data_IF_926563517311
#
_entry.id   IF_926563517311
#
_cell.length_a   1.000
_cell.length_b   1.000
_cell.length_c   1.000
_cell.angle_alpha   90.00
_cell.angle_beta   90.00
_cell.angle_gamma   90.00
#
_symmetry.space_group_name_H-M   'P 1'
#
loop_
_entity.id
_entity.type
_entity.pdbx_description
1 polymer ?
#
# COMPACT_ATOMS: atom_id res chain seq x y z
N UNK A 1 45.18 -77.08 -87.50
CA UNK A 1 44.69 -76.52 -88.36
C UNK A 1 44.31 -75.05 -87.49
N UNK A 2 45.36 -73.95 -87.10
CA UNK A 2 45.46 -72.92 -86.34
C UNK A 2 45.13 -72.74 -85.67
N UNK A 3 45.88 -71.25 -84.42
CA UNK A 3 45.44 -71.12 -83.16
C UNK A 3 44.97 -69.43 -82.72
N UNK A 4 44.74 -69.15 -81.65
CA UNK A 4 45.08 -67.88 -81.19
C UNK A 4 43.63 -67.22 -80.82
N UNK A 5 43.06 -66.22 -80.48
CA UNK A 5 43.99 -65.23 -79.09
C UNK A 5 42.78 -64.80 -78.47
N UNK A 6 42.32 -64.18 -77.56
CA UNK A 6 41.90 -63.56 -76.50
C UNK A 6 40.99 -62.03 -76.89
N UNK A 7 40.18 -61.63 -76.30
CA UNK A 7 40.26 -60.36 -76.13
C UNK A 7 39.25 -59.66 -75.21
N UNK A 8 39.05 -58.47 -74.30
CA UNK A 8 38.13 -57.98 -73.47
C UNK A 8 37.54 -56.92 -73.54
N UNK A 9 36.20 -56.76 -72.89
CA UNK A 9 35.45 -55.73 -72.22
C UNK A 9 34.83 -54.61 -73.13
N UNK A 10 33.96 -54.41 -72.98
CA UNK A 10 33.88 -53.41 -71.42
C UNK A 10 32.23 -53.14 -71.58
N UNK A 11 31.64 -52.16 -70.35
CA UNK A 11 30.29 -52.09 -69.36
C UNK A 11 30.05 -50.37 -70.09
N UNK A 12 28.83 -51.03 -70.41
CA UNK A 12 27.84 -49.47 -70.64
C UNK A 12 26.37 -49.47 -69.95
N UNK A 13 25.96 -48.42 -69.43
CA UNK A 13 25.24 -47.84 -68.31
C UNK A 13 23.83 -47.78 -68.56
N UNK A 14 22.96 -47.44 -67.58
CA UNK A 14 21.45 -46.84 -67.03
C UNK A 14 20.63 -47.48 -67.98
N UNK A 15 19.18 -46.93 -67.64
CA UNK A 15 18.79 -46.50 -66.47
C UNK A 15 16.89 -47.31 -65.70
N UNK A 16 16.84 -46.60 -64.74
CA UNK A 16 15.90 -46.73 -64.16
C UNK A 16 14.37 -46.62 -65.14
N UNK A 17 13.05 -47.41 -65.14
CA UNK A 17 12.26 -47.07 -65.48
C UNK A 17 10.66 -47.35 -63.98
N UNK A 18 10.15 -45.91 -63.48
CA UNK A 18 9.01 -46.27 -62.45
C UNK A 18 7.78 -47.12 -62.99
N UNK A 19 7.83 -47.58 -61.96
CA UNK A 19 6.46 -48.39 -61.82
C UNK A 19 5.08 -47.64 -61.28
N UNK A 20 3.99 -46.79 -61.93
CA UNK A 20 2.73 -46.28 -61.08
C UNK A 20 1.97 -47.10 -60.89
N UNK A 21 1.11 -47.36 -60.01
CA UNK A 21 0.58 -48.31 -59.29
C UNK A 21 -0.53 -46.65 -58.37
N UNK A 22 -1.32 -46.36 -58.98
CA UNK A 22 -2.05 -45.24 -58.26
C UNK A 22 -3.61 -45.60 -57.27
N UNK A 23 -3.42 -46.52 -56.09
CA UNK A 23 -4.40 -46.72 -55.69
C UNK A 23 -4.94 -45.30 -54.68
N UNK A 24 -6.11 -45.03 -55.19
CA UNK A 24 -6.62 -43.86 -54.65
C UNK A 24 -7.85 -44.47 -53.48
N UNK A 25 -6.89 -43.54 -51.90
CA UNK A 25 -7.14 -43.30 -50.89
C UNK A 25 -8.29 -42.47 -51.41
N UNK A 26 -9.31 -43.17 -50.59
CA UNK A 26 -10.21 -41.32 -50.70
C UNK A 26 -10.19 -40.99 -49.45
N UNK A 27 -9.40 -39.70 -49.45
CA UNK A 27 -9.34 -39.07 -48.46
C UNK A 27 -10.67 -38.24 -47.78
N UNK A 28 -10.82 -39.14 -46.88
CA UNK A 28 -12.05 -38.15 -45.84
C UNK A 28 -11.76 -36.88 -45.07
N UNK A 29 -11.90 -35.54 -46.08
CA UNK A 29 -11.66 -34.52 -45.28
C UNK A 29 -12.52 -34.63 -43.99
N UNK A 30 -11.75 -33.53 -42.81
CA UNK A 30 -12.67 -32.91 -41.71
C UNK A 30 -13.76 -32.46 -42.60
N UNK A 31 -14.84 -32.88 -41.58
CA UNK A 31 -16.11 -32.10 -41.98
C UNK A 31 -15.92 -30.41 -41.40
N UNK A 32 -16.99 -29.37 -41.84
CA UNK A 32 -16.26 -27.86 -41.07
C UNK A 32 -17.14 -27.91 -39.78
N UNK A 33 -17.76 -29.00 -39.67
CA UNK A 33 -18.48 -28.98 -38.01
C UNK A 33 -17.74 -29.90 -37.34
N UNK A 34 -16.56 -30.37 -37.74
CA UNK A 34 -15.67 -31.05 -36.65
C UNK A 34 -14.52 -29.91 -36.47
N UNK A 35 -14.30 -29.37 -37.18
CA UNK A 35 -13.74 -28.34 -37.06
C UNK A 35 -13.98 -27.41 -36.33
N UNK A 36 -15.27 -26.80 -36.28
CA UNK A 36 -16.15 -26.16 -35.82
C UNK A 36 -16.11 -26.34 -33.95
N UNK A 37 -16.38 -27.21 -33.90
CA UNK A 37 -16.50 -27.92 -32.64
C UNK A 37 -15.18 -27.88 -31.87
N UNK A 38 -13.68 -28.38 -32.16
CA UNK A 38 -12.44 -28.19 -31.94
C UNK A 38 -12.25 -26.40 -31.43
N UNK A 39 -12.10 -25.82 -32.52
CA UNK A 39 -11.71 -24.34 -32.60
C UNK A 39 -13.00 -23.69 -30.96
N UNK A 40 -13.99 -24.19 -30.50
CA UNK A 40 -15.18 -24.06 -29.70
C UNK A 40 -14.48 -24.69 -28.53
N UNK A 41 -13.94 -25.49 -28.35
CA UNK A 41 -13.26 -26.29 -27.12
C UNK A 41 -12.27 -25.92 -26.41
N UNK A 42 -11.22 -25.84 -28.25
CA UNK A 42 -9.68 -25.04 -27.54
C UNK A 42 -10.28 -23.35 -26.48
N UNK A 43 -11.04 -23.17 -27.53
CA UNK A 43 -11.48 -21.97 -26.78
C UNK A 43 -11.36 -21.60 -25.21
N UNK A 44 -12.64 -22.39 -25.02
CA UNK A 44 -13.22 -22.81 -23.74
C UNK A 44 -11.87 -23.19 -22.77
N UNK A 45 -11.50 -23.68 -23.24
CA UNK A 45 -10.03 -24.64 -22.66
C UNK A 45 -8.84 -23.81 -22.32
N UNK A 46 -8.73 -22.47 -23.43
CA UNK A 46 -7.66 -21.82 -22.89
C UNK A 46 -8.29 -20.50 -22.18
N UNK A 47 -9.80 -20.25 -22.46
CA UNK A 47 -10.09 -19.41 -21.28
C UNK A 47 -9.88 -19.57 -20.15
N UNK A 48 -10.35 -21.23 -19.62
CA UNK A 48 -10.45 -21.50 -18.32
C UNK A 48 -8.83 -21.64 -18.05
N UNK A 49 -8.02 -21.69 -18.32
CA UNK A 49 -7.13 -22.01 -18.03
C UNK A 49 -5.97 -20.93 -18.09
N UNK A 50 -6.31 -19.58 -18.66
CA UNK A 50 -5.78 -18.05 -18.29
C UNK A 50 -6.16 -17.46 -16.82
N UNK A 51 -7.53 -18.37 -16.50
CA UNK A 51 -7.76 -17.32 -15.52
C UNK A 51 -7.40 -18.03 -13.77
N UNK A 52 -7.07 -19.75 -14.73
CA UNK A 52 -6.55 -20.55 -13.68
C UNK A 52 -5.13 -20.36 -12.99
N UNK A 53 -4.54 -20.04 -14.22
CA UNK A 53 -2.83 -19.75 -14.67
C UNK A 53 -2.68 -18.30 -13.41
N UNK A 54 -3.21 -17.75 -13.86
CA UNK A 54 -2.96 -16.04 -12.97
C UNK A 54 -3.36 -16.24 -11.78
N UNK A 55 -4.36 -16.68 -11.08
CA UNK A 55 -4.37 -16.76 -9.33
C UNK A 55 -3.16 -17.99 -8.79
N UNK A 56 -3.09 -19.28 -9.71
CA UNK A 56 -1.76 -19.70 -8.91
C UNK A 56 -0.72 -19.06 -8.75
N UNK A 57 -0.10 -18.34 -10.30
CA UNK A 57 1.12 -18.11 -10.32
C UNK A 57 1.38 -16.86 -9.58
N UNK A 58 0.37 -15.94 -9.01
CA UNK A 58 0.27 -14.49 -8.05
C UNK A 58 0.09 -15.36 -6.46
N UNK A 59 -0.04 -16.39 -6.25
CA UNK A 59 -0.45 -17.05 -5.06
C UNK A 59 1.38 -17.63 -4.81
N UNK A 60 1.36 -18.37 -5.52
CA UNK A 60 2.70 -18.65 -5.64
C UNK A 60 4.28 -17.61 -5.44
N UNK A 61 3.84 -16.63 -6.01
CA UNK A 61 4.75 -15.02 -5.84
C UNK A 61 4.75 -14.71 -4.72
N UNK A 62 3.52 -14.46 -3.85
CA UNK A 62 3.05 -14.01 -2.65
C UNK A 62 3.64 -14.86 -1.73
N UNK A 63 3.43 -16.05 -1.69
CA UNK A 63 4.59 -17.52 -0.86
C UNK A 63 5.90 -17.51 -0.80
N UNK A 64 6.54 -17.10 -1.52
CA UNK A 64 7.62 -16.91 -2.09
C UNK A 64 8.11 -15.63 -1.51
N UNK A 65 7.66 -14.24 -1.97
CA UNK A 65 8.35 -13.16 -0.49
C UNK A 65 7.89 -13.29 0.39
N UNK A 66 6.83 -14.43 1.10
CA UNK A 66 7.28 -14.39 2.27
C UNK A 66 7.92 -15.30 2.93
N UNK A 67 8.37 -16.48 2.39
CA UNK A 67 9.00 -17.17 2.65
C UNK A 67 10.70 -16.40 2.46
N UNK A 68 10.94 -15.52 1.61
CA UNK A 68 12.32 -14.48 1.30
C UNK A 68 12.27 -13.67 2.68
N UNK A 69 11.30 -12.73 2.78
CA UNK A 69 11.24 -12.22 3.64
C UNK A 69 11.32 -12.75 5.63
N UNK A 70 11.11 -13.50 5.72
CA UNK A 70 11.47 -14.64 6.98
C UNK A 70 12.63 -15.10 6.96
N UNK A 71 13.50 -15.46 5.52
CA UNK A 71 14.67 -16.07 5.82
C UNK A 71 16.22 -14.97 5.80
N UNK A 72 15.11 -13.65 5.18
CA UNK A 72 15.71 -12.52 5.27
C UNK A 72 16.05 -12.43 6.65
N UNK A 73 14.70 -11.74 7.51
CA UNK A 73 14.77 -11.92 8.55
C UNK A 73 15.66 -12.52 9.91
N UNK A 74 15.72 -13.66 9.43
CA UNK A 74 16.78 -14.79 10.42
C UNK A 74 17.96 -14.64 10.60
N UNK A 75 18.23 -13.97 9.04
CA UNK A 75 19.58 -13.66 8.79
C UNK A 75 20.18 -12.40 9.23
N UNK A 76 19.70 -11.29 9.10
CA UNK A 76 19.61 -10.39 9.94
C UNK A 76 19.59 -10.52 11.29
N UNK A 77 18.97 -11.07 12.11
CA UNK A 77 19.03 -11.91 13.72
C UNK A 77 19.90 -12.75 14.04
N UNK A 78 21.20 -13.27 12.84
CA UNK A 78 22.39 -13.83 13.23
C UNK A 78 23.15 -12.81 12.98
N UNK A 79 22.72 -11.79 12.33
CA UNK A 79 24.00 -10.96 12.29
C UNK A 79 24.36 -10.09 13.76
N UNK A 80 22.89 -9.69 14.41
CA UNK A 80 22.93 -8.62 15.49
C UNK A 80 23.54 -9.70 16.62
N UNK A 81 23.11 -10.73 16.41
CA UNK A 81 23.82 -12.00 17.61
C UNK A 81 25.36 -11.77 17.65
N UNK A 82 25.63 -11.59 16.22
CA UNK A 82 27.33 -12.00 16.03
C UNK A 82 28.25 -10.31 16.25
N UNK A 83 27.09 -9.34 16.21
CA UNK A 83 27.89 -8.03 15.86
C UNK A 83 27.30 -7.05 16.90
N UNK A 84 26.55 -7.59 17.89
CA UNK A 84 25.43 -6.39 18.52
C UNK A 84 24.78 -5.17 17.52
N UNK A 85 25.24 -5.41 16.48
CA UNK A 85 24.01 -4.32 15.88
C UNK A 85 23.71 -4.67 14.05
N UNK A 86 22.60 -4.42 13.63
CA UNK A 86 21.90 -4.37 12.44
C UNK A 86 22.77 -4.12 11.26
N UNK A 87 23.06 -4.37 10.20
CA UNK A 87 23.69 -3.45 8.88
C UNK A 87 22.73 -2.39 8.45
N UNK A 88 23.53 -0.96 8.03
CA UNK A 88 23.33 0.18 7.75
C UNK A 88 22.92 0.01 6.05
N UNK A 89 23.07 -0.86 5.79
CA UNK A 89 22.50 -0.57 3.91
C UNK A 89 23.36 -2.30 3.60
N UNK A 90 22.92 -2.55 2.58
CA UNK A 90 22.77 -3.91 1.98
C UNK A 90 23.39 -3.71 0.76
N UNK A 91 24.58 -4.84 0.37
CA UNK A 91 25.09 -4.34 -0.85
C UNK A 91 24.23 -4.97 -1.91
N UNK A 92 23.55 -4.76 -3.34
CA UNK A 92 23.32 -5.28 -4.50
C UNK A 92 23.80 -6.29 -5.09
N UNK A 93 24.91 -6.49 -4.83
CA UNK A 93 26.00 -7.72 -5.63
C UNK A 93 27.02 -8.64 -4.54
N UNK A 94 27.38 -9.96 -5.26
CA UNK A 94 28.03 -10.69 -4.30
C UNK A 94 27.64 -10.98 -2.90
N UNK A 95 26.52 -11.72 -3.02
CA UNK A 95 26.51 -12.42 -1.96
C UNK A 95 27.05 -13.39 -0.67
N UNK A 96 27.84 -12.95 0.25
CA UNK A 96 28.76 -14.56 0.57
C UNK A 96 28.08 -15.54 1.65
N UNK A 97 28.58 -16.55 1.49
CA UNK A 97 27.37 -17.50 1.72
C UNK A 97 27.76 -17.74 3.90
N UNK A 98 28.98 -16.54 4.35
CA UNK A 98 29.30 -16.54 5.35
C UNK A 98 29.01 -14.98 5.90
N UNK A 99 28.41 -14.16 7.03
CA UNK A 99 28.32 -13.07 7.00
C UNK A 99 30.15 -12.41 7.29
N UNK A 100 30.26 -11.42 6.60
CA UNK A 100 31.73 -10.65 6.56
C UNK A 100 30.99 -9.10 7.03
N UNK A 101 32.09 -8.58 7.60
CA UNK A 101 31.88 -7.72 8.31
C UNK A 101 31.64 -6.00 7.31
N UNK A 102 30.39 -6.25 7.43
CA UNK A 102 30.10 -4.63 6.30
C UNK A 102 29.56 -4.11 5.61
N UNK A 103 30.65 -4.75 4.24
CA UNK A 103 30.74 -3.77 3.21
C UNK A 103 30.27 -4.94 2.09
N UNK A 104 29.48 -5.80 2.42
CA UNK A 104 28.95 -7.02 1.65
C UNK A 104 28.41 -7.61 1.76
N UNK A 105 27.06 -7.52 2.76
CA UNK A 105 26.51 -7.96 3.43
C UNK A 105 24.83 -7.70 2.34
N UNK A 106 24.14 -8.86 2.24
CA UNK A 106 23.13 -9.05 1.05
C UNK A 106 22.37 -9.94 2.00
N UNK A 107 20.97 -10.16 1.18
CA UNK A 107 20.22 -10.97 1.24
C UNK A 107 19.60 -11.32 0.17
N UNK A 108 19.33 -12.70 -0.21
CA UNK A 108 18.85 -13.31 -0.96
C UNK A 108 17.26 -13.58 -1.24
N UNK A 109 16.58 -12.83 -2.00
CA UNK A 109 15.38 -13.11 -2.63
C UNK A 109 15.62 -14.09 -3.99
N UNK A 110 13.95 -14.06 -3.92
CA UNK A 110 13.90 -15.38 -5.23
C UNK A 110 12.87 -14.14 -6.15
N UNK A 111 13.46 -14.27 -7.24
CA UNK A 111 12.85 -13.93 -8.47
C UNK A 111 13.28 -12.20 -8.36
N UNK A 112 13.00 -11.11 -10.04
CA UNK A 112 12.97 -9.75 -9.77
C UNK A 112 12.34 -8.70 -9.04
N UNK A 113 12.30 -9.21 -7.61
CA UNK A 113 11.20 -8.33 -6.83
C UNK A 113 12.75 -7.07 -6.16
N UNK A 114 11.56 -6.02 -6.09
CA UNK A 114 12.54 -4.81 -5.43
C UNK A 114 12.51 -4.73 -3.85
N UNK A 115 13.33 -4.78 -3.36
CA UNK A 115 13.77 -4.50 -2.20
C UNK A 115 13.77 -3.10 -1.38
N UNK A 116 13.41 -2.80 -0.39
CA UNK A 116 13.79 -1.92 0.38
C UNK A 116 14.34 -2.33 1.76
N UNK A 117 15.58 -1.68 2.55
CA UNK A 117 15.95 -1.94 3.34
C UNK A 117 16.39 -0.68 4.21
N UNK A 118 15.87 -0.82 5.64
CA UNK A 118 16.66 0.01 6.41
C UNK A 118 16.70 -0.69 7.75
N UNK A 119 18.32 -0.34 8.27
CA UNK A 119 18.97 -1.11 9.42
C UNK A 119 19.39 0.30 10.66
N UNK A 120 19.58 -0.15 11.88
CA UNK A 120 20.28 0.83 12.42
C UNK A 120 20.72 -0.34 13.65
N UNK A 121 21.15 0.26 14.52
CA UNK A 121 21.94 -0.68 15.99
C UNK A 121 20.80 -1.06 16.27
N UNK A 122 19.63 -1.56 16.80
CA UNK A 122 18.67 -2.08 17.28
C UNK A 122 17.50 -2.69 16.87
N UNK A 123 17.38 -2.03 15.02
CA UNK A 123 15.81 -2.45 14.68
C UNK A 123 16.52 -2.41 13.07
N UNK A 124 15.89 -3.26 12.17
CA UNK A 124 15.58 -3.54 10.74
C UNK A 124 14.05 -3.59 10.34
N UNK A 125 13.86 -3.29 9.54
CA UNK A 125 12.76 -3.17 8.65
C UNK A 125 13.45 -3.37 6.74
N UNK A 126 12.82 -4.56 6.34
CA UNK A 126 12.68 -4.65 4.82
C UNK A 126 11.71 -5.18 4.43
N UNK A 127 11.01 -4.26 2.96
CA UNK A 127 9.96 -4.48 2.53
C UNK A 127 10.29 -5.32 0.86
N UNK A 128 10.03 -5.97 0.58
CA UNK A 128 9.47 -6.71 -0.82
C UNK A 128 8.78 -6.50 -1.54
N UNK A 129 8.69 -6.21 -2.73
CA UNK A 129 7.70 -5.97 -3.71
C UNK A 129 7.86 -6.20 -5.17
N UNK A 130 6.96 -6.85 -6.01
CA UNK A 130 6.70 -7.40 -7.36
C UNK A 130 6.18 -6.46 -8.05
N UNK A 131 5.86 -4.66 -7.41
CA UNK A 131 5.10 -3.60 -8.05
C UNK A 131 3.58 -3.57 -8.17
N UNK A 132 3.02 -4.64 -7.49
CA UNK A 132 1.64 -4.68 -7.34
C UNK A 132 1.57 -5.38 -5.95
N UNK A 133 2.03 -5.95 -5.50
CA UNK A 133 1.89 -6.42 -4.26
C UNK A 133 3.52 -6.03 -3.36
N UNK A 134 3.18 -5.44 -1.57
CA UNK A 134 4.14 -5.58 -1.38
C UNK A 134 4.07 -6.55 0.17
N UNK A 135 5.39 -6.83 0.99
CA UNK A 135 5.30 -7.71 2.13
C UNK A 135 6.43 -6.85 2.33
N UNK A 136 6.16 -6.85 4.39
CA UNK A 136 7.06 -6.07 5.13
C UNK A 136 7.65 -6.97 6.09
N UNK A 137 8.90 -6.62 6.75
CA UNK A 137 9.15 -7.90 8.30
C UNK A 137 10.06 -6.73 8.70
N UNK A 138 9.88 -7.09 9.98
CA UNK A 138 10.50 -6.03 11.15
C UNK A 138 11.14 -7.20 12.07
N UNK A 139 11.86 -7.09 13.14
CA UNK A 139 12.70 -7.41 14.16
C UNK A 139 11.24 -8.08 14.70
N UNK A 140 10.63 -7.67 15.16
CA UNK A 140 9.20 -8.30 15.67
C UNK A 140 8.24 -8.85 15.30
N UNK A 141 8.00 -8.64 14.10
CA UNK A 141 7.12 -9.29 13.44
C UNK A 141 7.24 -10.60 12.24
N UNK A 142 6.34 -11.05 11.79
CA UNK A 142 6.32 -11.85 10.72
C UNK A 142 6.28 -11.29 9.72
N UNK A 143 5.99 -12.08 8.19
CA UNK A 143 6.04 -11.09 6.65
C UNK A 143 4.61 -10.79 6.70
N UNK A 144 4.22 -9.45 7.03
CA UNK A 144 2.73 -9.10 6.72
C UNK A 144 2.81 -8.31 5.63
N UNK A 145 1.69 -8.01 5.06
CA UNK A 145 1.20 -7.35 3.78
C UNK A 145 1.47 -5.70 4.22
N UNK A 146 2.06 -5.11 3.21
CA UNK A 146 2.67 -3.48 3.37
C UNK A 146 1.48 -2.92 1.53
N UNK A 147 1.79 -1.77 1.41
CA UNK A 147 1.15 -0.84 0.55
C UNK A 147 2.03 0.35 0.26
N UNK A 148 3.35 0.36 0.14
CA UNK A 148 3.82 1.19 -0.14
C UNK A 148 5.71 0.93 1.03
N UNK A 149 6.58 1.40 -0.11
CA UNK A 149 8.19 1.45 0.06
C UNK A 149 8.36 2.10 1.18
N UNK A 150 7.15 2.22 1.67
CA UNK A 150 7.28 3.19 3.66
C UNK A 150 6.70 2.43 4.83
N UNK A 151 7.89 2.05 5.01
CA UNK A 151 7.92 1.28 6.38
C UNK A 151 7.13 2.39 7.47
N UNK A 152 6.67 3.54 7.72
CA UNK A 152 6.34 4.02 8.65
C UNK A 152 4.75 4.17 8.36
N UNK A 153 4.03 3.70 7.21
CA UNK A 153 2.70 3.44 6.93
C UNK A 153 2.75 2.59 8.32
N UNK A 154 1.45 3.28 9.34
CA UNK A 154 0.94 1.87 9.92
C UNK A 154 -0.43 2.34 9.85
N UNK A 155 -1.51 3.20 9.24
CA UNK A 155 -2.48 2.78 8.66
C UNK A 155 -3.02 3.89 7.74
N UNK A 156 -3.61 2.75 7.04
CA UNK A 156 -4.19 3.44 5.27
C UNK A 156 -5.73 2.94 5.07
N UNK A 157 -6.74 4.09 5.38
CA UNK A 157 -7.94 3.72 4.99
C UNK A 157 -8.19 4.13 3.94
N UNK A 158 -8.21 3.71 2.43
CA UNK A 158 -8.94 4.53 1.55
C UNK A 158 -10.16 4.09 0.73
N UNK A 159 -11.57 5.13 0.50
CA UNK A 159 -12.26 4.12 0.32
C UNK A 159 -13.01 4.26 -1.54
N UNK A 160 -11.58 4.56 -1.98
CA UNK A 160 -11.45 4.36 -3.26
C UNK A 160 -10.58 3.00 -3.41
N UNK A 161 -10.02 2.62 -2.74
CA UNK A 161 -9.42 1.45 -3.28
C UNK A 161 -10.25 0.24 -2.69
N UNK A 162 -10.66 -0.87 -3.41
CA UNK A 162 -11.50 -1.93 -3.30
C UNK A 162 -11.25 -2.52 -2.72
N UNK A 163 -9.85 -2.89 -2.02
CA UNK A 163 -9.35 -3.85 -1.18
C UNK A 163 -9.76 -3.12 0.07
N UNK A 164 -9.70 -1.89 0.23
CA UNK A 164 -9.62 -0.98 1.48
C UNK A 164 -11.57 -0.88 2.15
N UNK A 165 -12.02 -0.69 1.41
CA UNK A 165 -14.01 -0.60 0.92
C UNK A 165 -14.33 -0.75 -0.42
N UNK A 166 -15.43 -1.98 0.18
CA UNK A 166 -15.82 -2.74 -1.16
C UNK A 166 -17.06 -1.57 -1.92
N UNK A 167 -17.34 -0.94 -1.22
CA UNK A 167 -18.47 0.42 -1.92
C UNK A 167 -19.57 -0.02 -0.93
N UNK A 168 -20.09 -1.42 0.02
CA UNK A 168 -21.08 -1.61 0.79
C UNK A 168 -20.74 -2.05 2.27
N UNK A 169 -21.17 -2.07 3.21
CA UNK A 169 -21.46 -2.74 4.51
C UNK A 169 -20.85 -1.48 5.54
N UNK A 170 -20.12 -1.99 7.03
CA UNK A 170 -19.60 -1.39 7.81
C UNK A 170 -17.99 -1.16 7.86
N UNK A 171 -17.44 -2.04 7.26
CA UNK A 171 -16.12 -2.94 7.72
C UNK A 171 -15.45 -1.44 6.69
N UNK A 172 -14.43 -0.90 7.28
CA UNK A 172 -13.23 -0.27 6.33
C UNK A 172 -11.70 -0.95 6.76
N UNK A 173 -11.75 -1.37 5.82
CA UNK A 173 -10.27 -2.51 5.78
C UNK A 173 -8.89 -1.45 6.19
N UNK A 174 -8.17 -1.66 6.54
CA UNK A 174 -7.08 -1.12 6.43
C UNK A 174 -5.94 -1.92 5.88
N UNK A 175 -5.31 -0.86 4.35
CA UNK A 175 -4.37 -1.48 3.68
C UNK A 175 -3.14 -1.06 3.99
N UNK A 176 -2.54 -0.49 4.93
CA UNK A 176 -1.02 -0.13 5.31
C UNK A 176 -0.47 -1.73 6.16
N UNK A 177 -1.33 -2.92 6.52
CA UNK A 177 -0.63 -4.16 7.49
C UNK A 177 -0.85 -4.19 8.72
N UNK A 178 -1.00 -2.62 9.27
CA UNK A 178 -1.04 -2.10 10.82
C UNK A 178 -2.86 -3.31 11.11
N UNK A 179 -3.18 -3.46 10.70
CA UNK A 179 -4.38 -4.39 11.22
C UNK A 179 -5.72 -3.68 12.03
N UNK A 180 -5.63 -2.51 11.71
CA UNK A 180 -6.76 -1.18 12.14
C UNK A 180 -7.60 -0.83 11.46
N UNK A 181 -9.19 -2.19 11.44
CA UNK A 181 -9.85 -1.96 10.90
C UNK A 181 -10.52 -1.08 11.28
N UNK A 182 -11.70 0.11 10.29
CA UNK A 182 -12.66 0.38 10.45
C UNK A 182 -14.09 0.07 11.03
N UNK A 183 -14.73 0.62 11.26
CA UNK A 183 -16.63 0.10 11.36
C UNK A 183 -16.83 1.31 11.33
N UNK A 184 -17.81 1.50 9.97
CA UNK A 184 -18.40 2.99 10.15
C UNK A 184 -19.91 2.62 10.97
N UNK A 185 -20.33 3.80 11.91
CA UNK A 185 -21.04 3.94 12.63
C UNK A 185 -22.65 5.19 12.51
N UNK A 186 -23.23 4.65 12.21
CA UNK A 186 -24.67 5.01 12.05
C UNK A 186 -24.58 5.83 10.42
N UNK A 187 -25.05 7.09 9.65
CA UNK A 187 -25.62 7.00 8.80
C UNK A 187 -24.26 7.80 7.76
N UNK A 188 -22.82 7.07 7.57
CA UNK A 188 -22.04 7.69 6.76
C UNK A 188 -22.30 6.42 5.65
N UNK A 189 -22.43 7.52 4.49
CA UNK A 189 -22.58 6.32 3.19
C UNK A 189 -21.36 6.96 2.02
N UNK A 190 -21.42 5.85 1.37
CA UNK A 190 -20.38 5.87 0.14
C UNK A 190 -20.79 6.09 -1.31
N UNK A 191 -19.86 7.22 -1.82
CA UNK A 191 -20.11 7.49 -3.30
C UNK A 191 -18.96 7.04 -3.64
N UNK A 192 -18.83 6.84 -5.66
CA UNK A 192 -17.88 6.01 -5.95
C UNK A 192 -17.11 7.36 -7.07
N UNK A 193 -17.51 8.66 -6.14
CA UNK A 193 -16.73 9.54 -6.94
C UNK A 193 -15.35 9.62 -6.90
N UNK A 194 -14.57 10.16 -7.43
CA UNK A 194 -13.13 10.40 -7.20
C UNK A 194 -12.52 8.95 -7.00
N UNK A 195 -13.25 8.30 -7.49
CA UNK A 195 -12.86 6.59 -7.39
C UNK A 195 -13.44 6.50 -6.41
N UNK A 196 -13.63 6.90 -5.24
CA UNK A 196 -14.27 6.57 -3.93
C UNK A 196 -14.30 7.43 -2.56
N UNK A 197 -15.40 7.61 -2.23
CA UNK A 197 -15.54 8.63 -0.91
C UNK A 197 -16.21 7.89 0.21
N UNK A 198 -16.01 8.29 1.25
CA UNK A 198 -17.07 8.31 2.73
C UNK A 198 -17.97 9.41 3.04
N UNK A 199 -18.89 9.63 2.78
CA UNK A 199 -19.79 11.06 3.43
C UNK A 199 -20.26 11.14 4.54
N UNK A 200 -19.92 12.01 5.17
CA UNK A 200 -20.58 12.19 6.64
C UNK A 200 -21.51 13.09 6.99
N UNK A 201 -22.60 12.86 7.29
CA UNK A 201 -23.81 13.71 7.27
C UNK A 201 -23.75 15.06 8.70
N UNK A 202 -22.79 14.53 9.46
CA UNK A 202 -22.39 15.53 10.72
C UNK A 202 -23.58 14.92 12.12
N UNK A 203 -23.46 15.25 12.83
CA UNK A 203 -24.22 14.53 14.30
C UNK A 203 -23.14 13.86 15.08
N UNK A 204 -24.07 12.63 14.75
CA UNK A 204 -22.85 11.16 15.69
C UNK A 204 -22.18 10.54 14.35
N UNK A 205 -22.33 10.62 13.20
CA UNK A 205 -21.73 10.27 12.06
C UNK A 205 -20.28 9.98 11.96
N UNK A 206 -19.89 8.57 12.21
CA UNK A 206 -17.92 8.68 12.41
C UNK A 206 -17.77 6.65 11.85
N UNK A 207 -16.47 6.99 11.49
CA UNK A 207 -15.47 5.41 11.57
C UNK A 207 -14.74 5.32 13.17
N UNK A 208 -15.31 3.99 13.55
CA UNK A 208 -14.98 3.65 15.04
C UNK A 208 -13.37 2.99 14.42
N UNK A 209 -12.23 3.06 15.16
CA UNK A 209 -11.05 2.34 14.73
C UNK A 209 -10.81 1.95 15.99
N UNK A 210 -10.69 0.81 16.54
CA UNK A 210 -10.52 0.20 17.67
C UNK A 210 -8.90 0.27 18.06
N UNK A 211 -8.83 0.90 19.21
CA UNK A 211 -7.41 1.40 20.12
C UNK A 211 -7.21 2.37 19.40
N UNK A 212 -5.97 2.66 19.37
CA UNK A 212 -4.27 3.88 19.30
C UNK A 212 -3.70 2.82 17.93
N UNK A 213 -4.00 3.62 17.10
CA UNK A 213 -2.91 3.45 15.69
C UNK A 213 -2.08 3.70 15.89
N UNK A 214 -1.26 4.60 16.63
CA UNK A 214 -0.45 4.88 16.63
C UNK A 214 0.62 5.42 18.12
N UNK A 215 1.70 4.80 18.27
CA UNK A 215 2.10 5.44 19.84
C UNK A 215 2.19 7.03 19.81
N UNK A 216 1.19 7.78 19.97
CA UNK A 216 1.08 9.13 20.37
C UNK A 216 2.37 10.16 20.78
N UNK A 217 3.27 9.24 21.37
CA UNK A 217 4.54 9.50 22.37
C UNK A 217 5.67 10.03 21.42
N UNK A 218 5.45 9.34 20.64
CA UNK A 218 6.48 8.80 18.85
C UNK A 218 5.87 10.44 17.94
N UNK A 219 7.20 10.20 17.24
CA UNK A 219 7.15 11.39 16.35
C UNK A 219 6.54 10.37 14.83
N UNK A 220 4.90 11.39 14.66
CA UNK A 220 4.17 10.91 13.59
C UNK A 220 3.25 11.90 12.80
N UNK A 221 2.90 11.11 11.46
CA UNK A 221 2.37 11.85 10.42
C UNK A 221 0.72 11.74 10.39
N UNK A 222 -0.31 12.39 10.59
CA UNK A 222 -1.57 11.92 9.97
C UNK A 222 -1.79 12.77 8.57
N UNK A 223 -2.49 12.44 7.90
CA UNK A 223 -3.00 12.93 6.33
C UNK A 223 -4.29 12.88 6.14
N UNK A 224 -5.17 13.63 5.59
CA UNK A 224 -6.28 12.90 4.92
C UNK A 224 -6.78 14.25 3.67
N UNK A 225 -7.14 13.48 3.36
CA UNK A 225 -7.87 14.07 2.04
C UNK A 225 -9.19 14.39 2.68
N UNK A 226 -9.97 15.56 1.95
CA UNK A 226 -11.11 16.21 2.99
C UNK A 226 -11.98 17.16 1.69
N UNK A 227 -13.85 17.06 2.35
CA UNK A 227 -14.23 18.29 1.32
C UNK A 227 -15.67 18.35 1.89
N UNK A 228 -15.39 19.66 2.68
CA UNK A 228 -16.23 20.18 3.80
C UNK A 228 -17.59 20.40 2.88
N UNK A 229 -18.68 19.99 3.80
CA UNK A 229 -20.34 20.69 3.08
C UNK A 229 -20.57 22.00 3.84
N UNK A 230 -19.87 22.06 4.87
CA UNK A 230 -19.91 22.93 6.09
C UNK A 230 -18.99 23.24 7.08
N UNK A 231 -19.18 24.19 7.13
CA UNK A 231 -17.60 25.06 8.33
C UNK A 231 -19.03 25.29 9.66
N UNK A 232 -18.41 24.64 10.64
CA UNK A 232 -18.85 25.32 12.03
C UNK A 232 -18.55 27.03 12.19
N UNK A 233 -19.38 27.53 12.41
CA UNK A 233 -19.74 29.24 12.97
C UNK A 233 -19.39 29.64 13.99
N UNK A 234 -19.32 28.66 15.14
CA UNK A 234 -18.89 29.17 16.67
C UNK A 234 -18.34 28.21 17.03
N UNK A 235 -17.56 28.32 18.19
CA UNK A 235 -16.99 27.06 19.09
C UNK A 235 -15.63 26.52 19.18
N UNK A 236 -14.92 27.63 18.66
CA UNK A 236 -13.72 27.38 18.84
C UNK A 236 -13.01 26.00 18.49
N UNK A 237 -11.36 25.78 18.59
CA UNK A 237 -10.48 24.98 18.00
C UNK A 237 -10.83 23.56 18.77
N UNK A 238 -11.45 22.33 17.60
CA UNK A 238 -11.92 21.21 17.76
C UNK A 238 -13.16 20.99 16.92
N UNK A 239 -13.13 21.10 15.72
CA UNK A 239 -14.20 21.28 14.15
C UNK A 239 -14.02 20.72 13.52
N UNK A 240 -14.68 19.57 12.66
CA UNK A 240 -14.75 18.71 11.53
C UNK A 240 -13.31 18.20 11.66
N UNK A 241 -13.39 16.72 12.88
CA UNK A 241 -12.77 15.80 12.62
C UNK A 241 -12.37 15.51 11.79
N UNK A 242 -11.07 15.07 10.85
CA UNK A 242 -11.14 14.35 9.74
C UNK A 242 -10.45 12.76 10.73
N UNK A 243 -9.44 12.92 11.41
CA UNK A 243 -8.96 11.62 12.09
C UNK A 243 -8.32 11.96 13.82
N UNK A 244 -8.52 10.97 14.13
CA UNK A 244 -7.88 11.93 15.58
C UNK A 244 -8.33 10.74 16.91
N UNK A 245 -7.17 10.71 18.02
CA UNK A 245 -7.96 9.95 19.14
C UNK A 245 -8.44 10.53 19.90
N UNK A 246 -8.00 11.79 20.27
CA UNK A 246 -8.41 12.87 20.92
C UNK A 246 -8.94 12.48 22.37
N UNK A 247 -9.14 12.79 23.30
CA UNK A 247 -10.19 11.98 24.54
C UNK A 247 -9.99 13.16 25.57
N UNK A 248 -11.51 12.84 26.56
CA UNK A 248 -11.53 13.90 27.64
C UNK A 248 -10.58 14.30 28.85
N UNK A 249 -9.48 13.50 28.82
CA UNK A 249 -7.85 13.83 29.46
C UNK A 249 -7.21 14.27 28.97
N UNK A 250 -7.76 15.07 27.38
CA UNK A 250 -6.47 16.27 26.99
C UNK A 250 -5.73 15.32 26.25
N UNK A 251 -5.16 14.13 26.26
CA UNK A 251 -4.64 13.29 25.31
C UNK A 251 -4.75 12.41 23.90
N UNK A 252 -3.79 12.31 23.07
CA UNK A 252 -3.82 12.01 21.97
C UNK A 252 -3.64 13.34 20.67
N UNK A 253 -4.45 13.10 19.44
CA UNK A 253 -4.43 14.62 18.65
C UNK A 253 -6.10 14.16 17.95
N UNK A 254 -5.62 15.38 17.67
CA UNK A 254 -6.71 15.52 15.86
C UNK A 254 -6.14 16.22 14.91
N UNK A 255 -6.26 15.84 13.92
CA UNK A 255 -6.79 16.54 12.64
C UNK A 255 -8.02 17.18 12.20
N UNK A 256 -7.82 18.53 11.90
CA UNK A 256 -9.46 18.59 11.77
C UNK A 256 -9.53 20.26 11.42
N UNK A 257 -10.42 20.77 11.46
CA UNK A 257 -10.55 22.14 10.52
C UNK A 257 -11.65 22.60 11.57
N UNK A 258 -10.69 24.21 12.19
CA UNK A 258 -11.72 24.87 12.83
C UNK A 258 -12.78 25.80 12.42
N UNK A 259 -13.67 26.53 13.34
CA UNK A 259 -14.30 27.32 13.40
C UNK A 259 -13.44 28.52 12.31
N UNK A 260 -14.54 28.80 10.74
CA UNK A 260 -14.48 29.53 10.11
C UNK A 260 -13.64 28.83 8.88
N UNK A 261 -13.36 27.18 9.26
CA UNK A 261 -12.38 26.76 7.90
C UNK A 261 -10.76 27.07 8.14
N UNK A 262 -10.32 27.09 9.33
CA UNK A 262 -8.97 26.85 9.80
C UNK A 262 -8.49 25.12 9.82
N UNK A 263 -7.46 25.08 9.19
CA UNK A 263 -7.01 24.12 9.38
C UNK A 263 -6.34 23.66 10.37
N UNK A 264 -6.41 22.27 11.38
CA UNK A 264 -5.69 22.21 12.40
C UNK A 264 -4.90 21.48 12.88
N UNK A 265 -3.97 20.92 13.15
CA UNK A 265 -3.39 19.62 13.89
C UNK A 265 -3.16 19.94 16.00
N UNK A 266 -3.82 19.42 16.03
CA UNK A 266 -3.87 19.83 17.78
C UNK A 266 -2.86 18.10 18.59
N UNK A 267 -1.89 18.62 19.54
CA UNK A 267 -1.62 17.67 20.08
C UNK A 267 -1.55 17.67 21.53
N UNK A 268 -2.29 17.02 21.96
CA UNK A 268 -2.55 16.51 23.38
C UNK A 268 -1.27 16.73 24.77
N UNK A 269 -1.31 17.49 25.82
CA UNK A 269 -0.58 17.59 26.36
C UNK A 269 -0.80 16.80 27.63
N UNK A 270 0.06 16.00 29.16
CA UNK A 270 -0.56 16.40 30.20
C UNK A 270 0.05 17.55 31.25
N UNK A 271 -2.18 17.94 31.15
CA UNK A 271 -2.17 18.55 32.56
C UNK A 271 -3.75 19.34 31.68
N UNK A 272 -4.30 19.86 33.49
CA UNK A 272 -5.82 20.89 32.78
C UNK A 272 -5.48 22.21 32.20
N UNK A 273 -4.32 22.78 31.26
CA UNK A 273 -3.96 23.55 30.90
C UNK A 273 -3.62 23.97 29.85
N UNK A 274 -2.99 22.92 29.44
CA UNK A 274 -2.29 23.36 27.75
C UNK A 274 -2.67 22.25 26.76
N UNK A 275 -2.49 22.64 25.37
CA UNK A 275 -2.47 21.65 24.02
C UNK A 275 -1.77 22.23 23.60
N UNK A 276 -1.19 21.73 22.58
CA UNK A 276 -0.32 22.18 21.26
C UNK A 276 -1.35 22.52 20.14
N UNK A 277 -1.26 23.30 19.19
CA UNK A 277 -1.93 23.00 18.24
C UNK A 277 -1.76 24.24 17.06
N UNK A 278 -1.01 23.58 15.96
CA UNK A 278 -0.50 24.39 14.59
C UNK A 278 -2.10 24.59 13.91
N UNK A 279 -2.13 25.83 13.67
CA UNK A 279 -3.14 26.41 12.93
C UNK A 279 -3.02 26.85 11.81
N UNK A 280 -3.88 27.03 11.02
CA UNK A 280 -2.92 27.10 9.66
C UNK A 280 -3.88 28.64 9.63
N UNK A 281 -3.44 29.89 9.18
CA UNK A 281 -3.34 31.22 9.21
C UNK A 281 -4.36 31.53 8.01
N UNK A 282 -4.62 30.67 7.23
CA UNK A 282 -5.48 30.43 5.63
C UNK A 282 -6.96 29.78 5.85
N UNK A 283 -8.03 29.87 5.58
CA UNK A 283 -8.70 29.47 5.66
C UNK A 283 -9.41 28.56 4.01
N UNK A 284 -9.88 27.26 4.86
CA UNK A 284 -10.26 26.56 3.78
C UNK A 284 -11.56 26.76 2.84
N UNK A 285 -12.54 26.78 1.89
CA UNK A 285 -13.53 26.85 1.39
C UNK A 285 -14.55 25.55 1.67
N UNK A 286 -15.75 25.41 1.29
CA UNK A 286 -16.03 24.14 1.10
C UNK A 286 -16.62 24.11 -0.06
N UNK A 287 -17.03 22.65 -0.37
CA UNK A 287 -17.00 22.10 -1.34
C UNK A 287 -16.03 21.85 -2.52
N UNK A 288 -14.68 22.46 -1.80
CA UNK A 288 -13.72 22.13 -2.43
C UNK A 288 -12.23 20.62 -1.97
N UNK A 289 -12.39 20.24 -2.33
CA UNK A 289 -11.01 19.08 -1.76
C UNK A 289 -9.93 19.71 -1.36
N UNK A 290 -8.87 19.46 -0.18
CA UNK A 290 -7.86 19.81 0.22
C UNK A 290 -7.29 18.45 1.19
N UNK A 291 -6.24 18.71 0.70
CA UNK A 291 -5.25 17.59 1.58
C UNK A 291 -4.67 18.46 2.86
N UNK A 292 -5.07 17.71 3.97
CA UNK A 292 -4.14 18.25 5.12
C UNK A 292 -3.80 17.36 6.25
N UNK A 293 -2.66 17.66 6.45
CA UNK A 293 -1.54 17.10 6.89
C UNK A 293 -0.87 17.70 8.22
N UNK A 294 -0.87 16.93 9.38
CA UNK A 294 -0.91 16.99 10.54
C UNK A 294 0.12 16.37 10.79
N UNK A 295 1.64 16.66 11.73
CA UNK A 295 2.65 16.24 11.86
C UNK A 295 3.37 16.43 12.96
N UNK A 296 3.81 15.76 13.81
CA UNK A 296 4.46 15.41 15.06
C UNK A 296 6.27 15.08 14.99
N UNK A 297 6.74 16.22 15.09
CA UNK A 297 8.36 15.71 15.09
C UNK A 297 9.29 15.49 16.38
N UNK A 298 8.70 15.73 17.20
CA UNK A 298 9.30 15.49 18.73
C UNK A 298 9.36 17.06 19.37
N UNK A 299 9.55 18.00 18.46
CA UNK A 299 9.74 19.33 18.94
C UNK A 299 8.44 19.84 18.39
N UNK A 300 7.36 19.71 18.25
CA UNK A 300 6.11 20.24 17.82
C UNK A 300 5.39 20.09 16.39
N UNK A 301 4.07 20.59 17.08
CA UNK A 301 2.85 19.97 16.20
C UNK A 301 3.27 21.25 14.88
N UNK A 302 3.15 20.51 13.50
CA UNK A 302 3.29 21.22 12.36
C UNK A 302 2.02 21.02 11.37
N UNK A 303 1.15 22.09 10.37
CA UNK A 303 0.03 21.74 9.64
C UNK A 303 0.20 22.24 8.46
N UNK A 304 0.42 21.74 7.70
CA UNK A 304 0.39 21.81 6.27
C UNK A 304 -1.19 21.40 5.64
N UNK A 305 -1.19 22.27 4.48
CA UNK A 305 -2.49 22.38 3.64
C UNK A 305 -1.67 22.44 2.03
N UNK A 306 -2.26 21.24 1.36
CA UNK A 306 -2.29 21.02 -0.19
C UNK A 306 -0.84 21.09 -0.01
N UNK A 307 0.01 20.65 0.51
CA UNK A 307 1.93 19.82 0.10
C UNK A 307 2.08 20.90 1.03
N UNK A 308 1.98 22.55 1.54
CA UNK A 308 2.28 23.37 2.01
C UNK A 308 2.39 23.45 3.12
N UNK A 309 3.47 23.93 4.27
CA UNK A 309 3.31 24.06 5.54
C UNK A 309 2.58 25.65 5.93
N UNK A 310 1.84 25.77 6.50
CA UNK A 310 0.78 27.09 6.99
C UNK A 310 1.54 27.29 8.22
N UNK A 311 1.64 26.18 9.30
CA UNK A 311 2.25 26.89 10.77
C UNK A 311 2.63 25.73 11.81
N UNK A 312 3.86 25.86 12.48
CA UNK A 312 4.99 25.29 13.18
C UNK A 312 4.62 26.03 14.38
N UNK A 313 4.00 24.69 16.08
CA UNK A 313 4.70 25.14 16.94
C UNK A 313 5.79 24.81 17.55
N UNK A 314 5.83 24.82 19.21
CA UNK A 314 7.23 24.62 19.72
C UNK A 314 6.90 23.82 21.19
N UNK A 315 6.83 22.55 21.12
CA UNK A 315 6.14 21.91 22.90
C UNK A 315 6.75 20.60 23.05
N UNK A 316 6.96 20.16 24.17
CA UNK A 316 7.20 19.68 25.31
C UNK A 316 6.39 17.89 25.37
N UNK A 317 6.50 16.93 25.97
CA UNK A 317 6.18 15.58 25.92
C UNK A 317 4.33 15.35 25.76
N UNK A 318 4.27 14.58 24.40
CA UNK A 318 2.84 14.05 24.46
C UNK A 318 2.92 12.51 25.32
N UNK A 319 2.26 12.05 26.22
CA UNK A 319 1.72 11.07 26.53
C UNK A 319 1.16 10.34 25.97
N UNK A 320 1.23 8.66 26.17
CA UNK A 320 0.83 7.74 25.23
C UNK A 320 -1.16 7.75 25.53
N UNK A 321 -2.09 7.94 24.25
CA UNK A 321 -3.13 7.82 24.03
C UNK A 321 -3.65 6.37 24.02
N UNK A 322 -4.33 5.70 24.86
CA UNK A 322 -4.80 4.43 24.64
C UNK A 322 -6.21 4.48 23.80
N UNK A 323 -7.06 5.13 23.77
CA UNK A 323 -8.43 5.50 23.32
C UNK A 323 -8.70 5.03 21.97
N UNK A 324 -9.37 4.51 21.32
CA UNK A 324 -10.01 4.43 19.85
C UNK A 324 -10.15 5.37 19.10
N UNK A 325 -8.83 4.99 17.98
CA UNK A 325 -9.15 6.09 16.90
C UNK A 325 -10.80 6.31 16.13
N UNK A 326 -10.96 7.49 15.89
CA UNK A 326 -12.17 8.20 15.07
C UNK A 326 -12.07 8.87 13.63
N UNK A 327 -12.38 8.67 12.46
CA UNK A 327 -12.50 9.18 11.30
C UNK A 327 -13.79 9.91 11.34
N UNK A 328 -13.81 11.50 10.74
CA UNK A 328 -15.02 11.91 10.66
C UNK A 328 -15.95 12.48 12.21
N UNK A 329 -15.84 12.03 12.77
CA UNK A 329 -15.78 12.89 14.73
C UNK A 329 -15.18 12.32 15.86
N UNK A 330 -15.02 13.32 16.70
CA UNK A 330 -14.72 12.92 17.93
C UNK A 330 -15.19 12.51 18.86
N UNK A 331 -14.24 11.66 20.39
CA UNK A 331 -14.56 10.91 20.85
C UNK A 331 -15.38 11.32 21.94
N UNK A 332 -15.62 13.03 22.21
CA UNK A 332 -16.35 13.73 22.94
C UNK A 332 -17.90 13.78 22.12
N UNK A 333 -18.60 12.52 21.88
CA UNK A 333 -19.88 12.87 22.00
C UNK A 333 -20.77 14.25 21.18
N UNK A 334 -19.87 14.64 20.98
CA UNK A 334 -20.56 16.58 20.69
C UNK A 334 -20.46 16.36 19.64
N UNK A 335 -22.07 17.26 18.84
CA UNK A 335 -22.08 17.76 17.74
C UNK A 335 -20.95 18.54 17.34
N UNK A 336 -20.12 19.20 17.96
CA UNK A 336 -19.10 20.04 17.17
C UNK A 336 -18.25 19.61 17.03
N UNK A 337 -17.63 18.55 17.01
CA UNK A 337 -16.66 17.46 16.27
C UNK A 337 -16.84 16.94 15.38
N UNK A 338 -18.19 16.79 15.12
CA UNK A 338 -18.55 15.94 13.55
C UNK A 338 -18.39 16.41 12.62
N UNK A 339 -17.88 15.53 11.71
CA UNK A 339 -17.66 16.32 10.09
C UNK A 339 -18.97 16.23 9.06
N UNK A 340 -19.26 17.04 8.47
CA UNK A 340 -20.46 17.36 7.70
C UNK A 340 -19.70 17.43 5.91
N UNK A 341 -19.22 16.33 5.09
CA UNK A 341 -18.70 16.62 4.09
C UNK A 341 -17.84 15.46 4.08
N UNK A 342 -17.17 14.92 3.35
CA UNK A 342 -16.50 13.79 2.77
C UNK A 342 -15.26 13.78 3.00
N UNK A 343 -14.34 12.41 3.17
CA UNK A 343 -13.15 12.05 3.53
C UNK A 343 -13.10 10.92 2.06
N UNK A 344 -12.02 10.82 1.36
CA UNK A 344 -11.44 10.06 0.24
C UNK A 344 -10.47 8.92 0.94
N UNK A 345 -9.16 9.28 2.02
CA UNK A 345 -8.52 8.61 2.44
C UNK A 345 -7.98 8.77 3.50
N UNK A 346 -7.51 7.74 4.59
CA UNK A 346 -6.39 8.66 5.92
C UNK A 346 -5.12 7.92 5.69
N UNK A 347 -4.00 8.47 6.05
CA UNK A 347 -3.05 7.62 6.05
C UNK A 347 -2.48 8.15 7.30
N UNK A 348 -1.73 7.37 7.99
CA UNK A 348 -1.16 7.80 9.34
C UNK A 348 0.62 6.95 9.34
N UNK A 349 1.24 7.87 9.63
CA UNK A 349 2.58 7.36 9.59
C UNK A 349 3.42 7.39 10.83
N UNK A 350 4.23 5.78 11.71
CA UNK A 350 5.02 6.16 12.69
C UNK A 350 5.98 7.01 12.67
N UNK A 351 6.06 8.13 12.07
CA UNK A 351 7.42 9.07 11.85
C UNK A 351 6.65 10.31 11.39
N UNK A 352 7.81 11.71 11.52
CA UNK A 352 7.50 12.83 11.41
C UNK A 352 8.19 12.45 9.35
N UNK A 353 7.12 12.81 8.58
CA UNK A 353 7.30 13.11 6.97
C UNK A 353 8.50 14.77 7.27
N UNK A 354 9.15 14.31 5.90
CA UNK A 354 9.38 15.73 5.36
C UNK A 354 8.89 16.41 4.34
N UNK A 355 8.90 17.68 4.63
CA UNK A 355 8.18 18.74 3.35
C UNK A 355 8.81 18.39 2.31
N UNK A 356 9.04 17.59 1.72
CA UNK A 356 9.65 17.25 0.26
C UNK A 356 8.72 16.04 0.04
N UNK A 357 8.52 14.75 1.31
CA UNK A 357 7.53 13.80 1.04
C UNK A 357 6.25 14.21 0.90
N UNK A 358 5.75 15.22 1.78
CA UNK A 358 4.19 15.92 2.06
C UNK A 358 4.03 16.47 0.61
N UNK A 359 4.78 17.20 0.70
CA UNK A 359 4.58 17.74 -1.02
C UNK A 359 4.48 16.82 -2.36
N UNK A 360 5.50 15.66 -2.16
CA UNK A 360 5.41 14.13 -3.02
C UNK A 360 3.61 13.69 -3.10
N UNK A 361 3.53 13.63 -1.71
CA UNK A 361 2.05 12.80 -1.56
C UNK A 361 0.91 13.62 -1.71
N UNK A 362 0.96 14.66 -1.91
CA UNK A 362 0.19 15.51 -2.40
C UNK A 362 -0.37 15.89 -3.77
N UNK A 363 0.96 15.74 -4.49
CA UNK A 363 0.61 15.59 -6.18
C UNK A 363 0.83 14.99 -6.76
N UNK A 364 0.93 13.23 -6.00
CA UNK A 364 0.58 11.70 -6.32
C UNK A 364 -0.67 11.42 -5.91
N UNK A 365 -1.48 12.51 -5.66
CA UNK A 365 -2.87 11.89 -5.40
C UNK A 365 -3.59 12.87 -5.80
N UNK A 366 -3.26 14.12 -5.88
CA UNK A 366 -4.55 15.54 -6.54
C UNK A 366 -5.52 15.20 -6.98
N UNK A 367 -4.88 14.84 -8.54
CA UNK A 367 -5.72 14.35 -9.75
C UNK A 367 -6.66 13.56 -9.55
N UNK A 368 -6.68 12.69 -8.74
CA UNK A 368 -7.84 11.89 -8.28
C UNK A 368 -8.99 12.71 -7.76
N UNK A 369 -8.99 13.71 -7.33
CA UNK A 369 -9.52 15.06 -6.55
C UNK A 369 -10.09 16.24 -7.75
N UNK A 370 -9.33 16.10 -8.68
CA UNK A 370 -9.61 16.64 -10.08
C UNK A 370 -8.87 18.16 -9.77
N UNK A 371 -7.59 18.42 -9.14
CA UNK A 371 -6.72 19.44 -9.05
C UNK A 371 -5.32 19.20 -9.66
#
# INVERSE_FOLDING_TARGET
>A
MILYSLSRKPLTSRQNEPILNTNQQTKRGFTIVELLVVIVVIGILAAITIVSYSGTSQRATVAAMQSDLDNASKTLKLYYTLYSSYPTALSASNCPTTPTTDANYCLKFSGSNTISYNGSTNAFSLVETNGTTYYKIDNNSVPTVGNSLDWSLVFNLDAGNSVSYSGSGSAWSDISGGGHNGTIINNVTYSSIHSGVLIFGGGNDYVAVPGPIINTAGNFTAEGWVNLYTLATTGGEGQSIIVGNYNAAYKGYILGVGTGGSPLFKIGRQSTSSDSWAVSPTTITINTWHHIVGLYDGVGAKIYVDGVLKNSTTYSPIEPETADTRIGGGQWNAPRAALTGQIGGIRVYNRALSASEVSQRFNDTKSRYGL
#
